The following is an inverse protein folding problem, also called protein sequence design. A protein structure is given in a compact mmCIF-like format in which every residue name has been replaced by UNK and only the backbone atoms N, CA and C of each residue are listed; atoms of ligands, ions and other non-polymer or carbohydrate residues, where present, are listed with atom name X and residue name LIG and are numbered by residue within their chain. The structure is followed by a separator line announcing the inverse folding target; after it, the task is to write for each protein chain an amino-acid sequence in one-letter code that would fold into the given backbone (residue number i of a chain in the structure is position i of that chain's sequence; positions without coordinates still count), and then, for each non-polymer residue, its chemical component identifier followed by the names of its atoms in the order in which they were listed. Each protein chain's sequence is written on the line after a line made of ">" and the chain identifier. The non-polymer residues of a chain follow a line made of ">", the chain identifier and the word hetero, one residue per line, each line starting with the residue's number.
data_IF_568181260747
#
_entry.id   IF_568181260747
#
_cell.length_a   1.000
_cell.length_b   1.000
_cell.length_c   1.000
_cell.angle_alpha   90.00
_cell.angle_beta   90.00
_cell.angle_gamma   90.00
#
_symmetry.space_group_name_H-M   'P 1'
#
loop_
_entity.id
_entity.type
_entity.pdbx_description
1 polymer ?
#
# COMPACT_ATOMS: atom_id res chain seq x y z
N UNK A 1 3.16 6.59 12.19
CA UNK A 1 3.70 5.12 12.07
C UNK A 1 4.49 4.61 12.90
N UNK A 2 3.98 3.55 13.48
CA UNK A 2 4.92 3.13 14.43
C UNK A 2 6.40 1.95 14.23
N UNK A 3 7.34 2.11 14.98
CA UNK A 3 8.09 1.57 14.94
C UNK A 3 8.41 0.38 15.77
N UNK A 4 7.98 -0.84 15.76
CA UNK A 4 8.52 -2.25 16.91
C UNK A 4 10.34 -1.68 17.32
N UNK A 5 10.58 -1.67 18.16
CA UNK A 5 11.59 -2.15 18.63
C UNK A 5 11.32 -3.18 19.63
N UNK A 6 11.32 -4.29 19.74
CA UNK A 6 10.54 -5.57 20.60
C UNK A 6 9.86 -5.61 20.88
N UNK A 7 8.67 -5.80 20.34
CA UNK A 7 7.13 -5.82 20.13
C UNK A 7 6.92 -4.65 20.49
N UNK A 8 7.54 -3.56 20.98
CA UNK A 8 7.49 -2.10 21.25
C UNK A 8 7.61 -1.38 19.82
N UNK A 9 7.11 -0.51 19.55
CA UNK A 9 7.06 0.44 18.34
C UNK A 9 7.25 1.96 18.95
N UNK A 10 8.40 2.93 18.11
CA UNK A 10 8.16 4.43 18.81
C UNK A 10 7.95 5.12 17.08
N UNK A 11 6.82 6.28 17.45
CA UNK A 11 6.13 7.07 16.35
C UNK A 11 7.52 8.08 15.79
N UNK A 12 8.32 7.60 15.26
CA UNK A 12 9.55 8.08 15.00
C UNK A 12 10.20 8.51 13.95
N UNK A 13 8.46 8.87 12.69
CA UNK A 13 8.91 9.00 11.40
C UNK A 13 8.39 10.21 10.55
N UNK A 14 9.14 11.49 11.19
CA UNK A 14 9.05 12.54 9.82
C UNK A 14 10.05 12.90 9.12
N UNK A 15 11.07 12.03 9.27
CA UNK A 15 12.44 12.11 8.32
C UNK A 15 12.28 11.80 6.88
N UNK A 16 12.40 12.42 6.05
CA UNK A 16 11.90 12.32 4.35
C UNK A 16 12.77 11.03 4.14
N UNK A 17 12.61 10.26 3.02
CA UNK A 17 13.30 9.13 3.03
C UNK A 17 14.54 9.42 2.36
N UNK A 18 15.43 9.10 3.06
CA UNK A 18 16.99 9.33 2.58
C UNK A 18 17.57 10.52 3.44
N UNK A 19 17.01 10.84 4.42
CA UNK A 19 17.56 12.43 4.75
C UNK A 19 18.55 11.16 5.75
N UNK A 20 19.75 12.18 6.70
CA UNK A 20 20.59 12.04 7.49
C UNK A 20 19.90 12.56 8.51
N UNK A 21 19.98 11.11 9.46
CA UNK A 21 19.81 12.20 10.90
C UNK A 21 18.85 11.43 11.68
N UNK A 22 18.19 11.67 13.14
CA UNK A 22 17.72 11.31 13.35
C UNK A 22 15.75 12.22 13.16
N UNK A 23 14.94 11.49 13.38
CA UNK A 23 13.43 12.23 13.38
C UNK A 23 13.09 13.50 14.38
N UNK A 24 13.08 14.81 14.17
CA UNK A 24 13.19 15.44 14.80
C UNK A 24 12.02 15.52 15.87
N UNK A 25 10.80 14.43 15.89
CA UNK A 25 9.51 14.33 16.77
C UNK A 25 10.15 12.91 17.69
N UNK A 26 11.22 12.12 17.41
CA UNK A 26 11.50 11.07 18.36
C UNK A 26 11.85 11.87 19.77
N UNK A 27 11.11 10.82 20.06
CA UNK A 27 10.75 11.26 21.93
C UNK A 27 9.83 12.10 22.37
N UNK A 28 9.53 13.54 21.30
CA UNK A 28 8.51 14.48 21.35
C UNK A 28 6.83 13.83 21.28
N UNK A 29 6.96 12.87 20.60
CA UNK A 29 5.69 12.27 20.84
C UNK A 29 4.95 11.02 21.73
N UNK A 30 3.91 11.30 21.66
CA UNK A 30 2.98 10.17 22.83
C UNK A 30 3.03 8.82 21.95
N UNK A 31 4.21 8.08 22.26
CA UNK A 31 3.94 6.38 21.66
C UNK A 31 2.35 6.16 22.46
N UNK A 32 1.93 5.57 20.62
CA UNK A 32 0.47 4.95 20.70
C UNK A 32 0.72 3.44 21.30
N UNK A 33 -0.97 2.99 21.66
CA UNK A 33 -0.80 1.68 21.45
C UNK A 33 -0.57 1.08 20.32
N UNK A 34 0.26 -0.22 20.79
CA UNK A 34 0.47 -1.14 19.73
C UNK A 34 -0.69 -1.68 19.76
N UNK A 35 -1.04 -1.69 18.20
CA UNK A 35 -2.24 -2.22 17.46
C UNK A 35 -3.43 -1.56 17.05
N UNK A 36 -3.53 0.22 17.42
CA UNK A 36 -3.82 1.05 17.35
C UNK A 36 -4.01 1.78 15.85
N UNK A 37 -2.83 1.79 15.05
CA UNK A 37 -2.64 2.39 14.10
C UNK A 37 -2.50 1.18 12.82
N UNK A 38 -3.22 1.46 11.81
CA UNK A 38 -3.02 0.72 10.37
C UNK A 38 -1.63 0.37 10.13
N UNK A 39 -0.45 1.35 10.46
CA UNK A 39 0.84 0.76 10.13
C UNK A 39 1.33 -0.48 10.95
N UNK A 40 0.73 -1.00 12.45
CA UNK A 40 0.96 -1.57 13.32
C UNK A 40 0.88 -3.08 12.82
N UNK A 41 -0.89 -3.05 12.09
CA UNK A 41 -0.95 -4.25 11.72
C UNK A 41 -0.13 -4.90 10.05
N UNK A 42 0.14 -3.51 9.09
CA UNK A 42 0.65 -3.65 7.95
C UNK A 42 2.62 -3.66 8.30
N UNK A 43 2.82 -3.98 9.64
CA UNK A 43 4.09 -4.36 9.89
C UNK A 43 4.71 -2.72 9.29
N UNK A 44 4.23 -1.81 8.82
CA UNK A 44 5.08 -0.42 8.43
C UNK A 44 6.35 -0.27 9.14
N UNK A 45 7.69 0.02 8.73
CA UNK A 45 8.62 0.35 9.44
C UNK A 45 9.21 -0.84 10.46
N UNK A 46 8.79 -1.45 10.08
CA UNK A 46 9.33 -3.11 11.42
C UNK A 46 10.23 -3.43 11.00
N UNK A 47 11.84 -3.58 11.09
CA UNK A 47 12.65 -4.36 10.83
C UNK A 47 12.86 -5.50 11.17
N UNK A 48 11.88 -6.02 11.79
CA UNK A 48 12.12 -7.47 12.19
C UNK A 48 10.81 -8.27 10.88
N UNK A 49 10.29 -7.29 10.54
CA UNK A 49 9.61 -7.76 9.21
C UNK A 49 10.68 -7.80 7.97
N UNK A 50 12.00 -6.81 8.03
CA UNK A 50 12.46 -6.32 7.02
C UNK A 50 11.67 -5.12 6.18
N UNK A 51 10.94 -4.24 6.99
CA UNK A 51 10.52 -3.00 6.67
C UNK A 51 10.97 -2.12 7.29
N UNK A 52 11.70 -1.34 6.66
CA UNK A 52 13.05 0.06 7.37
C UNK A 52 12.43 1.39 6.55
N UNK A 53 12.72 2.48 7.15
CA UNK A 53 12.38 3.60 6.33
C UNK A 53 11.26 4.02 5.73
N UNK A 54 9.92 3.46 7.00
CA UNK A 54 8.63 3.56 6.44
C UNK A 54 8.51 3.03 5.56
N UNK A 55 8.73 1.53 4.96
CA UNK A 55 8.50 0.98 4.27
C UNK A 55 7.27 -0.24 4.42
N UNK A 56 6.43 -0.91 3.61
CA UNK A 56 5.44 -1.74 4.26
C UNK A 56 5.80 -2.89 2.53
N UNK A 57 5.91 -4.34 2.95
CA UNK A 57 6.10 -5.29 2.01
C UNK A 57 4.93 -5.97 1.49
N UNK A 58 4.77 -5.18 0.20
CA UNK A 58 3.42 -6.44 -0.56
C UNK A 58 3.92 -7.96 -1.39
N UNK A 59 3.47 -8.90 -1.36
CA UNK A 59 3.44 -10.10 -1.98
C UNK A 59 2.75 -9.88 -3.41
N UNK A 60 3.03 -9.85 -3.99
CA UNK A 60 2.22 -9.38 -5.44
C UNK A 60 1.97 -11.35 -6.46
N UNK A 61 0.67 -11.66 -6.63
CA UNK A 61 0.59 -12.68 -7.04
C UNK A 61 0.26 -12.11 -9.34
N UNK A 62 0.56 -13.14 -9.81
CA UNK A 62 -0.42 -13.01 -11.28
C UNK A 62 -2.00 -13.82 -11.43
N UNK A 63 -2.28 -14.03 -10.48
CA UNK A 63 -3.74 -14.56 -10.39
C UNK A 63 -4.47 -13.74 -8.64
N UNK A 64 -5.85 -13.28 -8.80
CA UNK A 64 -6.54 -12.56 -8.06
C UNK A 64 -7.04 -13.93 -6.74
N UNK A 65 -5.66 -14.52 -6.61
CA UNK A 65 -5.91 -15.53 -5.50
C UNK A 65 -5.80 -14.47 -3.85
N UNK A 66 -6.64 -14.88 -3.20
CA UNK A 66 -6.13 -14.07 -1.85
C UNK A 66 -5.19 -14.63 -1.09
N UNK A 67 -4.39 -13.81 -0.44
CA UNK A 67 -2.92 -14.60 0.50
C UNK A 67 -3.39 -15.23 1.31
N UNK A 68 -3.01 -16.47 1.89
CA UNK A 68 -3.15 -16.87 3.61
C UNK A 68 -2.96 -15.80 4.66
N UNK A 69 -3.42 -16.18 6.07
CA UNK A 69 -3.27 -15.45 6.84
C UNK A 69 -1.82 -15.63 7.95
N UNK A 70 -0.71 -16.43 6.75
CA UNK A 70 0.42 -16.64 7.24
C UNK A 70 1.64 -15.68 6.60
N UNK A 71 0.91 -15.08 6.19
CA UNK A 71 1.75 -13.79 5.69
C UNK A 71 1.69 -12.59 6.33
N UNK A 72 1.92 -12.76 7.72
CA UNK A 72 2.02 -11.71 8.45
C UNK A 72 2.80 -10.39 8.26
N UNK A 73 3.71 -10.02 7.30
CA UNK A 73 4.21 -9.63 7.30
C UNK A 73 3.89 -8.61 5.59
N UNK A 74 2.73 -9.26 5.13
CA UNK A 74 1.85 -9.05 3.80
C UNK A 74 1.23 -7.38 4.04
N UNK A 75 1.44 -5.93 3.63
CA UNK A 75 0.80 -4.82 3.97
C UNK A 75 -1.20 -4.98 3.65
N UNK A 76 -0.90 -5.59 2.85
CA UNK A 76 -2.64 -6.22 2.07
C UNK A 76 -3.16 -6.90 3.55
N UNK A 77 -2.70 -7.84 3.39
CA UNK A 77 -3.11 -8.84 5.02
C UNK A 77 -3.19 -8.41 6.04
N UNK A 78 -2.19 -7.09 6.38
CA UNK A 78 -2.30 -6.76 8.03
C UNK A 78 -3.19 -5.64 7.41
N UNK A 79 -3.84 -4.80 6.38
CA UNK A 79 -5.03 -4.13 5.91
C UNK A 79 -6.08 -5.05 6.62
N UNK A 80 -6.42 -5.91 5.79
CA UNK A 80 -7.46 -7.04 6.29
C UNK A 80 -7.59 -7.11 7.70
N UNK A 81 -6.70 -7.21 8.50
CA UNK A 81 -6.53 -7.06 9.80
C UNK A 81 -6.95 -6.36 10.28
N UNK A 82 -6.42 -4.62 10.10
CA UNK A 82 -6.68 -3.88 10.81
C UNK A 82 -8.28 -3.83 10.48
N UNK A 83 -8.76 -3.50 9.61
CA UNK A 83 -10.35 -3.52 9.70
C UNK A 83 -11.15 -4.37 10.17
N UNK A 84 -10.65 -5.65 10.25
CA UNK A 84 -11.42 -7.02 11.20
C UNK A 84 -11.19 -6.40 12.74
N UNK A 85 -10.46 -5.99 12.64
CA UNK A 85 -9.94 -5.40 14.34
C UNK A 85 -11.08 -4.55 14.72
N UNK A 86 -11.16 -3.67 13.50
CA UNK A 86 -12.30 -2.67 13.72
C UNK A 86 -14.27 -3.09 13.62
N UNK A 87 -13.97 -4.17 13.57
CA UNK A 87 -15.99 -4.77 13.20
C UNK A 87 -15.95 -5.03 12.19
N UNK A 88 -15.22 -5.07 11.05
CA UNK A 88 -15.48 -4.96 9.59
C UNK A 88 -15.47 -6.15 9.16
N UNK A 89 -16.38 -6.65 8.15
CA UNK A 89 -16.06 -7.99 7.09
C UNK A 89 -15.47 -8.21 6.13
N UNK A 90 -14.26 -8.25 6.03
CA UNK A 90 -13.44 -8.49 4.87
C UNK A 90 -13.90 -9.50 4.35
N UNK A 91 -14.60 -9.16 2.69
CA UNK A 91 -15.13 -10.11 1.90
C UNK A 91 -14.06 -10.89 1.35
N UNK A 92 -12.86 -10.22 0.55
CA UNK A 92 -11.99 -10.52 -0.05
C UNK A 92 -10.89 -9.78 -0.40
N UNK A 93 -9.74 -9.85 -0.22
CA UNK A 93 -8.17 -9.64 -0.91
C UNK A 93 -7.65 -9.53 -0.98
N UNK A 94 -6.40 -9.32 -1.33
CA UNK A 94 -5.37 -10.14 -2.21
C UNK A 94 -4.49 -8.67 -3.23
N UNK A 95 -3.49 -9.03 -3.22
CA UNK A 95 -2.52 -8.00 -3.66
C UNK A 95 -1.86 -8.90 -5.21
N UNK A 96 -1.93 -8.11 -6.58
CA UNK A 96 -2.14 -8.52 -7.52
C UNK A 96 -0.96 -7.72 -8.40
N UNK A 97 -0.16 -8.72 -8.69
CA UNK A 97 0.30 -7.97 -10.45
C UNK A 97 -0.45 -7.41 -11.29
N UNK A 98 -0.10 -6.31 -12.22
CA UNK A 98 -1.27 -5.53 -13.08
C UNK A 98 -0.34 -6.16 -14.41
N UNK A 99 -1.65 -6.91 -15.17
CA UNK A 99 -1.26 -7.32 -16.58
C UNK A 99 -0.64 -6.90 -17.42
N UNK A 100 0.36 -7.33 -17.98
CA UNK A 100 1.99 -7.18 -18.15
C UNK A 100 3.05 -7.06 -17.94
N UNK A 101 3.38 -6.89 -16.43
CA UNK A 101 4.18 -6.55 -15.29
C UNK A 101 4.47 -8.32 -14.51
N UNK A 102 5.18 -8.33 -13.97
CA UNK A 102 5.26 -9.61 -13.28
C UNK A 102 6.05 -10.89 -14.37
N UNK A 103 5.96 -11.98 -13.84
CA UNK A 103 6.92 -13.40 -14.35
C UNK A 103 5.70 -13.95 -15.09
N UNK A 104 4.42 -13.16 -15.41
CA UNK A 104 3.31 -14.00 -17.01
C UNK A 104 2.66 -12.84 -16.96
N UNK A 105 3.08 -12.17 -18.37
CA UNK A 105 2.58 -11.28 -18.37
C UNK A 105 1.16 -11.02 -18.96
N UNK A 106 0.91 -12.28 -19.61
CA UNK A 106 -0.86 -12.68 -19.73
C UNK A 106 -1.75 -12.26 -18.75
N UNK A 107 -1.14 -12.73 -17.74
CA UNK A 107 -2.03 -12.68 -16.54
C UNK A 107 -1.86 -11.76 -15.90
N UNK A 108 -2.77 -10.97 -14.45
CA UNK A 108 -2.63 -9.89 -13.43
C UNK A 108 -3.70 -8.90 -13.73
N UNK A 109 -3.94 -8.36 -13.29
CA UNK A 109 -5.38 -7.11 -12.74
C UNK A 109 -5.36 -6.74 -14.31
N UNK A 110 -6.39 -6.30 -14.63
CA UNK A 110 -6.25 -4.92 -15.98
C UNK A 110 -6.88 -3.76 -15.53
N UNK A 111 -6.93 -3.23 -16.79
CA UNK A 111 -7.78 -1.77 -16.59
C UNK A 111 -8.86 -2.05 -16.50
N UNK A 112 -9.80 -2.62 -17.04
CA UNK A 112 -11.32 -2.99 -17.16
C UNK A 112 -11.74 -3.65 -15.39
N UNK A 113 -10.98 -4.26 -15.20
CA UNK A 113 -11.45 -4.75 -13.67
C UNK A 113 -11.02 -3.33 -12.62
N UNK A 114 -10.23 -2.65 -13.00
CA UNK A 114 -9.76 -1.72 -11.95
C UNK A 114 -11.17 -0.74 -12.58
N UNK A 115 -11.73 0.00 -13.70
CA UNK A 115 -12.71 0.20 -14.24
C UNK A 115 -13.74 0.12 -13.11
N UNK A 116 -14.27 -1.46 -13.05
CA UNK A 116 -15.10 -2.28 -12.51
C UNK A 116 -15.11 -1.99 -10.58
N UNK A 117 -14.22 -1.82 -10.52
CA UNK A 117 -14.22 -1.29 -9.04
C UNK A 117 -14.70 -0.01 -8.70
N UNK A 118 -13.92 0.58 -9.32
CA UNK A 118 -14.11 2.27 -9.31
C UNK A 118 -15.63 2.41 -9.34
N UNK A 119 -16.41 1.66 -10.96
CA UNK A 119 -17.77 1.69 -11.02
C UNK A 119 -18.66 1.49 -9.80
N UNK A 120 -17.86 0.34 -9.08
CA UNK A 120 -18.66 0.31 -7.45
C UNK A 120 -18.15 0.39 -6.47
N UNK A 121 -17.77 1.93 -6.61
CA UNK A 121 -17.62 2.64 -5.50
C UNK A 121 -16.21 2.47 -4.47
N UNK A 122 -15.53 0.76 -5.22
CA UNK A 122 -14.14 0.48 -4.53
C UNK A 122 -12.97 1.68 -4.87
N UNK A 123 -12.51 2.49 -4.36
CA UNK A 123 -11.29 2.99 -4.52
C UNK A 123 -9.69 1.71 -4.72
N UNK A 124 -9.00 1.88 -5.11
CA UNK A 124 -8.13 0.44 -5.56
C UNK A 124 -6.59 1.02 -4.59
N UNK A 125 -6.00 0.74 -4.02
CA UNK A 125 -4.36 0.59 -4.01
C UNK A 125 -3.87 0.21 -5.28
N UNK A 126 -3.10 1.29 -5.76
CA UNK A 126 -1.87 0.91 -6.86
C UNK A 126 -0.41 1.30 -6.33
N UNK A 127 0.23 0.41 -6.79
CA UNK A 127 0.86 -0.11 -6.29
C UNK A 127 2.27 0.29 -7.15
N UNK A 128 3.57 1.41 -6.69
CA UNK A 128 4.44 1.81 -7.81
C UNK A 128 5.72 1.05 -7.16
N UNK A 129 6.88 1.46 -7.67
CA UNK A 129 7.98 1.09 -7.39
C UNK A 129 8.42 1.74 -6.49
N UNK A 130 8.63 1.76 -5.14
CA UNK A 130 8.61 2.76 -4.28
C UNK A 130 7.57 3.38 -3.32
N UNK A 131 6.28 3.30 -4.38
CA UNK A 131 5.37 4.07 -3.88
C UNK A 131 4.01 3.68 -3.68
N UNK A 132 3.13 3.64 -2.69
CA UNK A 132 1.87 3.73 -3.19
C UNK A 132 0.53 4.73 -3.12
N UNK A 133 -0.10 4.95 -3.89
CA UNK A 133 -1.20 5.07 -4.30
C UNK A 133 -2.17 5.38 -4.66
N UNK A 134 -3.86 5.98 -3.89
CA UNK A 134 -4.80 5.71 -4.41
C UNK A 134 -5.46 5.64 -4.96
N UNK A 135 -5.96 4.84 -6.44
CA UNK A 135 -7.08 5.33 -7.49
C UNK A 135 -8.36 5.51 -7.29
N UNK A 136 -9.30 6.21 -7.89
CA UNK A 136 -10.00 7.18 -7.40
C UNK A 136 -11.12 7.31 -8.51
N UNK A 137 -10.57 7.15 -10.16
CA UNK A 137 -11.65 7.12 -10.84
C UNK A 137 -10.74 6.66 -12.29
N UNK A 138 -11.42 7.13 -13.08
CA UNK A 138 -10.90 6.53 -14.96
C UNK A 138 -11.39 7.85 -15.91
N UNK A 139 -10.50 7.63 -17.03
CA UNK A 139 -11.53 8.08 -18.23
C UNK A 139 -10.82 7.12 -18.79
N UNK A 140 -11.48 6.53 -20.02
CA UNK A 140 -11.21 5.68 -21.12
C UNK A 140 -9.93 6.41 -22.36
N UNK A 141 -10.06 7.48 -22.42
CA UNK A 141 -9.25 8.35 -23.26
C UNK A 141 -7.59 7.87 -22.47
N UNK A 142 -6.25 7.05 -23.53
CA UNK A 142 -5.15 6.92 -22.68
C UNK A 142 -5.41 5.79 -21.60
N UNK A 143 -6.35 5.14 -21.27
CA UNK A 143 -6.57 4.33 -20.15
C UNK A 143 -5.84 5.37 -19.32
N UNK A 144 -6.52 6.28 -18.31
CA UNK A 144 -6.43 7.54 -17.76
C UNK A 144 -6.76 7.39 -16.19
N UNK A 145 -6.05 6.75 -14.99
CA UNK A 145 -6.21 6.63 -13.99
C UNK A 145 -6.24 8.29 -13.59
N UNK A 146 -7.76 8.74 -12.26
CA UNK A 146 -7.30 9.60 -11.42
C UNK A 146 -6.80 8.68 -9.95
N UNK A 147 -5.83 9.82 -9.32
CA UNK A 147 -5.36 9.11 -7.77
C UNK A 147 -5.26 10.40 -6.88
N UNK A 148 -5.10 9.97 -5.78
CA UNK A 148 -4.13 10.70 -4.92
C UNK A 148 -3.08 10.06 -4.59
N UNK A 149 -2.05 10.50 -4.09
CA UNK A 149 -0.70 10.24 -4.31
C UNK A 149 0.33 10.17 -2.67
N UNK A 150 -0.57 10.95 -1.74
CA UNK A 150 -0.34 11.03 -0.46
C UNK A 150 0.59 12.15 -0.16
N UNK A 151 1.20 12.91 -1.27
CA UNK A 151 2.19 13.86 -0.99
C UNK A 151 1.28 14.94 -1.04
N UNK A 152 -0.19 15.39 -1.46
CA UNK A 152 -0.66 16.62 -1.58
C UNK A 152 -2.05 16.15 -0.79
N UNK A 153 -2.84 17.37 -1.04
CA UNK A 153 -4.50 17.70 -1.20
C UNK A 153 -5.32 17.09 -3.49
N UNK A 154 -4.24 17.24 -4.05
CA UNK A 154 -5.41 17.25 -5.49
C UNK A 154 -5.24 15.81 -6.06
N UNK A 155 -5.94 15.78 -6.97
CA UNK A 155 -6.41 14.34 -7.27
C UNK A 155 -4.95 14.93 -8.67
N UNK A 156 -4.20 13.51 -8.89
CA UNK A 156 -3.23 13.33 -9.93
C UNK A 156 -3.68 12.24 -10.67
N UNK A 157 -3.02 12.14 -12.33
CA UNK A 157 -3.53 11.33 -13.32
C UNK A 157 -2.25 10.47 -13.47
N UNK A 158 -2.09 9.49 -14.09
CA UNK A 158 -1.00 8.62 -14.77
C UNK A 158 -1.93 7.73 -15.54
N UNK A 159 -1.39 7.07 -16.92
CA UNK A 159 -1.71 5.88 -17.34
C UNK A 159 -1.73 4.74 -16.88
N UNK A 160 -2.45 3.93 -17.16
CA UNK A 160 -2.66 2.37 -16.20
C UNK A 160 -1.66 1.91 -17.18
N UNK A 161 -0.67 1.06 -16.04
CA UNK A 161 0.59 0.33 -16.49
C UNK A 161 1.43 1.11 -16.74
N UNK A 162 1.96 2.48 -16.95
CA UNK A 162 2.59 3.80 -16.95
C UNK A 162 3.18 3.74 -15.36
N UNK A 163 4.16 4.86 -16.19
CA UNK A 163 4.78 5.73 -14.22
C UNK A 163 3.99 6.90 -13.80
N UNK A 164 4.13 6.76 -12.75
CA UNK A 164 3.91 7.96 -11.99
C UNK A 164 5.35 8.58 -11.27
N UNK A 165 5.50 9.89 -11.14
CA UNK A 165 6.77 10.78 -10.84
C UNK A 165 8.11 9.57 -10.86
N UNK A 166 8.18 8.95 -12.33
CA UNK A 166 9.35 7.93 -12.32
C UNK A 166 9.16 6.70 -11.88
N UNK A 167 7.91 6.28 -11.05
CA UNK A 167 7.69 4.77 -10.41
C UNK A 167 6.96 4.20 -11.60
N UNK A 168 7.43 3.22 -12.46
CA UNK A 168 6.23 2.18 -12.53
C UNK A 168 5.41 1.25 -11.62
N UNK A 169 4.24 1.32 -12.38
CA UNK A 169 3.33 0.38 -11.93
C UNK A 169 3.54 -0.71 -11.89
N UNK A 170 2.98 -1.49 -10.87
CA UNK A 170 3.65 -2.62 -10.26
C UNK A 170 2.35 -3.57 -10.17
N UNK A 171 1.62 -3.50 -9.69
CA UNK A 171 0.60 -4.08 -9.06
C UNK A 171 -0.91 -3.22 -8.30
N UNK A 172 -2.02 -4.09 -8.33
CA UNK A 172 -2.81 -3.09 -7.02
C UNK A 172 -2.93 -4.02 -5.34
#
# INVERSE_FOLDING_TARGET
>A
VGWPSDARHVDDYWVQYGDPGPDPFVGNWPEHTYGDCTGDYMKTNQAAYGNVDGSTTFYFYTSGAPLSSTWASDGGCGLKLFYESRGYNVVSWYNQYIRGYGTDPSRGFTFEQYKAEIDSGRPVMIHLAGHTVVGIGYHDGFNTVYLHDTWDYSTHTMTWGGSYAGMQQVGV
#
